data_IF_499188170366
#
_entry.id   IF_499188170366
#
_cell.length_a   1.000
_cell.length_b   1.000
_cell.length_c   1.000
_cell.angle_alpha   90.00
_cell.angle_beta   90.00
_cell.angle_gamma   90.00
#
_symmetry.space_group_name_H-M   'P 1'
#
loop_
_entity.id
_entity.type
_entity.pdbx_description
1 polymer ?
#
# COMPACT_ATOMS: atom_id res chain seq x y z
N UNK A 1 2.18 11.55 -23.11
CA UNK A 1 3.30 10.24 -22.47
C UNK A 1 3.71 9.19 -23.64
N UNK A 2 5.17 9.17 -24.39
CA UNK A 2 5.79 8.11 -24.63
C UNK A 2 6.12 7.23 -24.18
N UNK A 3 4.90 5.82 -24.00
CA UNK A 3 5.84 4.77 -23.26
C UNK A 3 6.60 3.65 -24.10
N UNK A 4 7.56 3.53 -23.70
CA UNK A 4 8.76 2.14 -24.16
C UNK A 4 7.88 1.12 -24.82
N UNK A 5 8.19 0.84 -26.02
CA UNK A 5 7.99 -1.00 -26.16
C UNK A 5 8.46 -2.42 -25.28
N UNK A 6 6.82 -2.63 -24.37
CA UNK A 6 7.62 -3.74 -23.27
C UNK A 6 7.72 -4.92 -24.17
N UNK A 7 8.13 -6.02 -23.73
CA UNK A 7 7.37 -7.11 -23.59
C UNK A 7 6.11 -7.52 -22.96
N UNK A 8 5.06 -7.63 -24.13
CA UNK A 8 3.87 -8.08 -23.13
C UNK A 8 3.86 -9.69 -23.05
N UNK A 9 3.68 -9.76 -21.29
CA UNK A 9 3.59 -11.06 -20.98
C UNK A 9 1.83 -11.58 -21.04
N UNK A 10 1.11 -10.45 -20.67
CA UNK A 10 -0.28 -10.97 -20.66
C UNK A 10 -1.14 -10.48 -21.19
N UNK A 11 -2.44 -10.13 -21.90
CA UNK A 11 -3.63 -9.76 -22.09
C UNK A 11 -4.57 -10.54 -22.37
N UNK A 12 -5.61 -9.88 -21.08
CA UNK A 12 -6.86 -10.51 -20.28
C UNK A 12 -8.11 -9.79 -20.21
N UNK A 13 -8.92 -9.94 -20.47
CA UNK A 13 -9.94 -8.95 -19.94
C UNK A 13 -10.32 -9.27 -18.24
N UNK A 14 -10.32 -9.05 -17.64
CA UNK A 14 -10.54 -9.03 -16.04
C UNK A 14 -11.97 -8.12 -15.70
N UNK A 15 -12.75 -9.07 -14.82
CA UNK A 15 -13.92 -8.25 -14.12
C UNK A 15 -13.36 -7.12 -13.06
N UNK A 16 -12.79 -7.46 -12.65
CA UNK A 16 -11.79 -6.97 -11.20
C UNK A 16 -9.98 -6.59 -11.62
N UNK A 17 -10.05 -5.05 -11.86
CA UNK A 17 -8.56 -5.19 -11.71
C UNK A 17 -7.77 -5.51 -10.67
N UNK A 18 -8.09 -5.81 -9.19
CA UNK A 18 -7.47 -6.15 -8.47
C UNK A 18 -6.61 -7.93 -8.88
N UNK A 19 -7.36 -8.38 -9.89
CA UNK A 19 -7.05 -9.77 -10.03
C UNK A 19 -5.07 -9.77 -11.02
N UNK A 20 -5.20 -7.94 -11.42
CA UNK A 20 -4.27 -7.91 -12.59
C UNK A 20 -2.82 -7.30 -11.48
N UNK A 21 -3.53 -6.72 -10.13
CA UNK A 21 -2.59 -5.63 -9.40
C UNK A 21 -1.91 -7.13 -8.40
N UNK A 22 -2.51 -7.81 -7.90
CA UNK A 22 -2.03 -8.75 -7.16
C UNK A 22 -1.39 -10.27 -7.75
N UNK A 23 -1.52 -10.63 -9.52
CA UNK A 23 -0.61 -11.19 -10.01
C UNK A 23 0.88 -10.06 -10.09
N UNK A 24 0.81 -8.87 -10.63
CA UNK A 24 2.06 -8.29 -10.88
C UNK A 24 3.12 -7.99 -9.86
N UNK A 25 2.41 -7.65 -8.35
CA UNK A 25 2.56 -7.62 -7.04
C UNK A 25 3.29 -9.29 -6.45
N UNK A 26 3.16 -10.26 -6.94
CA UNK A 26 3.52 -11.51 -6.70
C UNK A 26 4.33 -12.33 -7.59
N UNK A 27 4.46 -11.62 -8.74
CA UNK A 27 5.10 -11.44 -9.87
C UNK A 27 6.54 -11.00 -9.95
N UNK A 28 6.63 -9.90 -8.70
CA UNK A 28 7.62 -8.34 -8.81
C UNK A 28 8.20 -8.16 -9.94
N UNK A 29 6.84 -7.58 -10.46
CA UNK A 29 6.97 -7.27 -11.89
C UNK A 29 7.48 -5.79 -12.14
N UNK A 30 8.76 -5.51 -12.83
CA UNK A 30 9.15 -4.17 -13.26
C UNK A 30 8.95 -4.16 -14.96
N UNK A 31 7.65 -3.21 -15.64
CA UNK A 31 7.14 -3.00 -16.50
C UNK A 31 6.27 -1.66 -16.58
N UNK A 32 5.10 -2.00 -17.38
CA UNK A 32 3.44 -1.44 -17.28
C UNK A 32 2.34 -2.19 -17.58
N UNK A 33 1.28 -1.49 -17.04
CA UNK A 33 0.16 -1.94 -17.11
C UNK A 33 -0.90 -1.60 -17.99
N UNK A 34 -1.42 -1.60 -19.50
CA UNK A 34 -2.45 -0.85 -20.00
C UNK A 34 -3.81 -1.49 -19.71
N UNK A 35 -4.35 -0.19 -19.41
CA UNK A 35 -6.27 -0.43 -18.58
C UNK A 35 -6.82 0.14 -19.77
N UNK A 36 -7.97 -0.73 -20.59
CA UNK A 36 -8.76 -0.32 -21.47
C UNK A 36 -10.21 -0.82 -20.87
N UNK A 37 -11.09 0.31 -20.53
CA UNK A 37 -12.71 -0.03 -20.44
C UNK A 37 -13.33 -1.18 -21.76
N UNK A 38 -14.42 -1.73 -21.06
CA UNK A 38 -14.75 -2.51 -22.21
C UNK A 38 -16.34 -2.47 -22.44
N UNK A 39 -17.01 -1.35 -21.49
CA UNK A 39 -18.09 -1.13 -21.24
C UNK A 39 -18.17 0.07 -22.31
N UNK A 40 -18.12 0.03 -23.19
CA UNK A 40 -18.30 1.16 -24.58
C UNK A 40 -19.45 1.16 -25.24
N UNK A 41 -20.33 1.61 -24.54
CA UNK A 41 -21.49 2.23 -25.31
C UNK A 41 -21.55 3.71 -24.75
N UNK A 42 -20.98 4.97 -25.80
CA UNK A 42 -21.40 6.36 -26.24
C UNK A 42 -20.51 7.74 -25.43
N UNK A 43 -19.24 7.24 -25.36
CA UNK A 43 -18.63 8.61 -25.04
C UNK A 43 -16.86 8.37 -25.66
N UNK A 44 -16.30 9.10 -26.39
CA UNK A 44 -15.09 9.41 -27.47
C UNK A 44 -13.96 9.77 -26.95
N UNK A 45 -14.22 10.14 -25.82
CA UNK A 45 -13.12 10.25 -24.64
C UNK A 45 -12.35 9.33 -23.61
N UNK A 46 -12.69 8.30 -24.13
CA UNK A 46 -12.60 6.94 -23.07
C UNK A 46 -10.91 6.52 -23.34
N UNK A 47 -10.01 7.60 -22.86
CA UNK A 47 -8.84 6.91 -23.02
C UNK A 47 -8.15 5.20 -21.94
N UNK A 48 -7.02 5.02 -22.76
CA UNK A 48 -6.88 3.92 -22.01
C UNK A 48 -5.44 4.29 -20.87
N UNK A 49 -5.74 4.21 -19.71
CA UNK A 49 -4.94 4.31 -17.98
C UNK A 49 -3.85 3.41 -18.33
N UNK A 50 -2.61 3.99 -18.34
CA UNK A 50 -1.27 3.62 -17.95
C UNK A 50 -0.84 3.56 -16.92
N UNK A 51 0.24 2.64 -16.62
CA UNK A 51 0.34 2.50 -15.18
C UNK A 51 1.69 1.62 -14.96
N UNK A 52 2.85 2.37 -14.24
CA UNK A 52 3.74 1.82 -14.62
C UNK A 52 4.30 0.98 -13.02
N UNK A 53 4.91 0.14 -13.45
CA UNK A 53 5.24 -0.96 -11.49
C UNK A 53 6.69 -0.96 -11.43
N UNK A 54 6.83 -0.95 -10.50
CA UNK A 54 8.55 -1.70 -10.16
C UNK A 54 8.30 -2.38 -9.02
N UNK A 55 9.24 -3.39 -9.01
CA UNK A 55 9.10 -4.94 -8.41
C UNK A 55 7.57 -5.22 -7.78
N UNK A 56 6.85 -4.91 -8.68
CA UNK A 56 4.95 -5.26 -8.59
C UNK A 56 4.33 -3.92 -7.98
N UNK A 57 5.36 -3.29 -7.02
CA UNK A 57 4.63 -2.04 -6.96
C UNK A 57 4.45 -0.55 -8.00
N UNK A 58 3.24 -0.35 -8.27
CA UNK A 58 2.89 1.31 -8.58
C UNK A 58 3.24 2.02 -8.50
N UNK A 59 3.78 2.90 -9.36
CA UNK A 59 4.61 4.14 -9.27
C UNK A 59 3.93 5.48 -10.16
N UNK A 60 4.00 5.24 -10.83
CA UNK A 60 2.93 6.13 -12.22
C UNK A 60 1.90 5.91 -12.40
N UNK A 61 0.73 6.91 -12.62
CA UNK A 61 -0.44 6.64 -13.31
C UNK A 61 -0.60 7.59 -14.74
N UNK A 62 -0.95 7.38 -16.23
CA UNK A 62 -1.58 8.57 -16.38
C UNK A 62 -2.33 7.99 -17.57
N UNK A 63 -3.83 9.14 -17.98
CA UNK A 63 -5.03 8.62 -18.60
C UNK A 63 -4.99 9.72 -19.67
N UNK A 64 -4.55 8.28 -20.78
CA UNK A 64 -4.47 8.80 -22.36
C UNK A 64 -5.45 9.80 -23.12
N UNK A 65 -7.14 9.68 -22.11
CA UNK A 65 -7.91 10.70 -22.64
C UNK A 65 -8.00 11.61 -22.81
N UNK A 66 -7.50 12.27 -21.00
CA UNK A 66 -7.57 13.32 -20.25
C UNK A 66 -6.72 13.95 -20.56
N UNK A 67 -5.42 13.30 -20.47
CA UNK A 67 -3.43 13.98 -20.47
C UNK A 67 -3.47 13.95 -19.23
N UNK A 68 -4.38 13.26 -18.36
CA UNK A 68 -3.60 13.47 -16.79
C UNK A 68 -3.38 12.62 -16.56
N UNK A 69 -2.22 12.63 -15.23
CA UNK A 69 -0.94 12.04 -14.58
C UNK A 69 -1.37 11.71 -12.80
N UNK A 70 -0.82 10.62 -12.41
CA UNK A 70 -1.17 11.06 -10.97
C UNK A 70 -1.87 10.56 -10.19
N UNK A 71 -2.57 11.36 -9.03
CA UNK A 71 -3.78 11.16 -8.75
C UNK A 71 -4.96 11.74 -9.62
N UNK A 72 -5.18 12.32 -10.22
CA UNK A 72 -5.85 12.56 -11.01
C UNK A 72 -6.52 11.81 -12.57
N UNK A 73 -4.72 11.22 -12.98
CA UNK A 73 -5.65 10.49 -13.97
C UNK A 73 -5.89 8.69 -13.43
N UNK A 74 -5.56 9.43 -11.68
CA UNK A 74 -5.74 7.65 -11.01
C UNK A 74 -7.64 8.09 -10.97
N UNK A 75 -7.97 9.18 -10.58
CA UNK A 75 -9.43 9.30 -10.20
C UNK A 75 -10.30 8.74 -11.49
N UNK A 76 -10.02 9.55 -12.98
CA UNK A 76 -9.89 9.11 -14.11
C UNK A 76 -9.96 7.75 -14.62
N UNK A 77 -9.90 6.95 -14.53
CA UNK A 77 -9.08 5.50 -13.93
C UNK A 77 -10.36 4.94 -13.62
N UNK A 78 -10.39 5.09 -12.52
CA UNK A 78 -11.47 5.07 -11.12
C UNK A 78 -12.81 4.18 -11.79
N UNK A 79 -13.05 3.51 -12.88
CA UNK A 79 -14.57 3.55 -13.05
C UNK A 79 -15.07 2.34 -13.09
N UNK A 80 -15.88 1.67 -12.56
CA UNK A 80 -16.46 0.61 -12.79
C UNK A 80 -16.66 -0.22 -14.20
N UNK A 81 -16.25 -1.14 -13.93
CA UNK A 81 -16.24 -2.28 -15.10
C UNK A 81 -15.17 -3.35 -15.66
N UNK A 82 -15.54 -3.96 -16.99
CA UNK A 82 -14.57 -4.94 -17.23
C UNK A 82 -13.68 -4.14 -17.82
N UNK A 83 -12.08 -4.90 -17.43
CA UNK A 83 -11.07 -4.21 -18.24
C UNK A 83 -10.43 -4.90 -18.76
N UNK A 84 -9.97 -4.68 -20.46
CA UNK A 84 -9.06 -5.68 -20.60
C UNK A 84 -7.42 -5.11 -20.22
N UNK A 85 -6.67 -6.02 -19.60
CA UNK A 85 -5.57 -5.48 -18.90
C UNK A 85 -4.36 -6.13 -20.09
N UNK A 86 -3.44 -5.26 -20.09
CA UNK A 86 -2.33 -5.48 -20.78
C UNK A 86 -1.15 -5.70 -20.40
N UNK A 87 -0.56 -6.40 -19.64
CA UNK A 87 1.08 -6.39 -18.93
C UNK A 87 2.33 -6.38 -19.80
N UNK A 88 3.28 -5.33 -19.40
CA UNK A 88 4.49 -5.76 -20.41
C UNK A 88 5.13 -5.56 -19.19
N UNK A 89 6.25 -6.36 -19.72
CA UNK A 89 7.62 -6.32 -18.88
C UNK A 89 8.70 -4.88 -19.71
N UNK A 90 9.62 -4.42 -18.71
CA UNK A 90 10.51 -3.64 -19.16
C UNK A 90 12.00 -3.69 -18.45
N UNK A 91 13.10 -3.32 -18.92
CA UNK A 91 14.40 -3.14 -18.33
C UNK A 91 14.13 -2.13 -17.22
N UNK A 92 14.93 -1.93 -16.20
CA UNK A 92 15.26 -1.12 -15.44
C UNK A 92 15.37 0.42 -15.26
N UNK A 93 16.01 0.05 -16.80
CA UNK A 93 16.82 1.10 -17.44
C UNK A 93 16.09 1.67 -18.09
N UNK A 94 14.92 1.04 -18.84
CA UNK A 94 13.90 2.02 -19.46
C UNK A 94 12.84 2.40 -18.67
N UNK A 95 12.49 1.77 -17.45
CA UNK A 95 11.24 2.47 -16.35
C UNK A 95 11.72 3.79 -15.57
N UNK A 96 13.09 3.30 -15.66
CA UNK A 96 14.03 4.58 -14.85
C UNK A 96 13.60 6.14 -15.57
N UNK A 97 13.93 5.91 -16.82
CA UNK A 97 13.60 6.97 -17.83
C UNK A 97 11.95 7.45 -18.37
N UNK A 98 11.56 7.34 -17.25
CA UNK A 98 9.88 6.95 -17.56
C UNK A 98 9.72 8.02 -16.12
N UNK A 99 10.05 6.98 -14.22
CA UNK A 99 10.21 7.76 -13.53
C UNK A 99 10.52 9.14 -12.89
N UNK A 100 11.37 10.01 -13.62
CA UNK A 100 11.58 10.93 -13.85
C UNK A 100 10.21 12.63 -13.76
N UNK A 101 9.20 11.68 -13.86
CA UNK A 101 7.78 12.84 -14.00
C UNK A 101 7.11 12.61 -12.81
N UNK A 102 7.48 13.45 -11.53
CA UNK A 102 6.77 13.61 -10.72
C UNK A 102 5.27 14.02 -10.74
N UNK A 103 4.69 14.68 -11.64
CA UNK A 103 3.35 14.83 -12.01
C UNK A 103 2.54 13.99 -12.04
N UNK A 104 3.10 12.95 -12.70
CA UNK A 104 2.72 11.44 -12.78
C UNK A 104 2.77 10.34 -11.29
N UNK A 105 3.14 11.05 -10.36
CA UNK A 105 3.37 9.87 -9.16
C UNK A 105 2.05 9.79 -8.44
N UNK A 106 1.44 8.30 -7.89
CA UNK A 106 0.79 7.80 -7.33
C UNK A 106 1.44 7.04 -5.94
N UNK A 107 0.52 7.37 -4.76
CA UNK A 107 1.05 7.05 -3.44
C UNK A 107 0.69 5.24 -3.76
N UNK A 108 1.95 4.63 -3.19
CA UNK A 108 1.73 3.04 -3.35
C UNK A 108 0.22 2.35 -2.63
N UNK A 109 -0.20 1.84 -3.04
CA UNK A 109 -1.56 0.85 -2.76
C UNK A 109 -2.77 2.05 -2.87
N UNK A 110 -2.40 3.09 -3.45
CA UNK A 110 -3.56 4.15 -3.84
C UNK A 110 -4.41 3.34 -5.31
N UNK A 111 -3.64 2.78 -6.59
CA UNK A 111 -4.54 2.25 -7.17
C UNK A 111 -5.50 0.53 -6.84
N UNK A 112 -4.57 0.13 -6.34
CA UNK A 112 -5.39 -0.94 -5.22
C UNK A 112 -6.72 -0.70 -4.73
N UNK A 113 -6.78 0.64 -3.63
CA UNK A 113 -7.86 1.01 -3.05
C UNK A 113 -9.12 1.19 -4.29
N UNK A 114 -8.27 2.27 -5.02
CA UNK A 114 -9.59 3.54 -6.12
C UNK A 114 -9.64 3.12 -7.25
N UNK A 115 -8.82 2.23 -7.62
CA UNK A 115 -9.33 1.40 -8.82
C UNK A 115 -9.64 -0.41 -8.98
N UNK A 116 -9.24 -0.67 -7.79
CA UNK A 116 -9.78 -2.29 -7.64
C UNK A 116 -10.42 -2.29 -6.46
N UNK A 117 -10.93 -1.04 -6.01
CA UNK A 117 -11.45 -1.35 -4.10
C UNK A 117 -10.96 -2.40 -3.42
N UNK A 118 -9.74 -2.92 -3.23
CA UNK A 118 -8.83 -3.30 -2.50
C UNK A 118 -8.57 -3.28 -1.56
N UNK A 119 -8.70 -2.89 -0.47
CA UNK A 119 -7.49 -2.20 0.57
C UNK A 119 -6.74 -3.33 1.66
N UNK A 120 -7.13 -4.64 1.13
CA UNK A 120 -6.30 -5.46 1.87
C UNK A 120 -4.87 -5.56 0.81
N UNK A 121 -4.71 -5.23 -0.70
CA UNK A 121 -3.70 -5.22 -1.86
C UNK A 121 -3.21 -4.50 -1.60
N UNK A 122 -4.06 -3.01 -1.13
CA UNK A 122 -3.28 -1.92 -0.90
C UNK A 122 -1.95 -1.72 0.64
N UNK A 123 -2.61 -2.19 1.11
CA UNK A 123 -1.75 -2.67 2.08
C UNK A 123 -0.42 -3.67 1.99
N UNK A 124 -0.83 -4.74 1.48
CA UNK A 124 0.68 -5.78 0.58
C UNK A 124 1.61 -4.66 -0.16
N UNK A 125 0.70 -4.17 -0.99
CA UNK A 125 1.62 -3.23 -1.78
C UNK A 125 2.24 -2.19 -1.55
N UNK A 126 1.39 -1.27 0.19
CA UNK A 126 2.84 -0.70 0.92
C UNK A 126 3.54 -1.09 1.78
N UNK A 127 3.86 -2.11 1.85
CA UNK A 127 5.01 -2.77 2.56
C UNK A 127 5.63 -3.15 1.38
N UNK A 128 5.09 -3.94 0.45
CA UNK A 128 6.36 -3.80 -0.84
C UNK A 128 7.17 -2.99 -1.05
N UNK A 129 6.59 -1.89 -1.08
CA UNK A 129 7.32 -0.61 -1.55
C UNK A 129 8.15 -0.17 -0.05
N UNK A 130 7.69 -0.42 1.17
CA UNK A 130 8.91 -0.10 2.15
C UNK A 130 10.05 -0.85 1.80
N UNK A 131 9.73 -2.14 1.53
CA UNK A 131 11.11 -3.33 1.26
C UNK A 131 11.95 -2.66 0.20
N UNK A 132 11.63 -2.40 -0.78
CA UNK A 132 12.54 -1.46 -2.10
C UNK A 132 12.07 -0.46 -2.09
N UNK A 133 12.31 0.86 -1.07
CA UNK A 133 12.30 2.11 -0.85
C UNK A 133 11.69 2.80 -1.79
N UNK A 134 10.41 2.57 -2.05
CA UNK A 134 9.72 2.83 -3.29
C UNK A 134 8.57 4.29 -2.69
N UNK A 135 8.43 4.00 -1.48
CA UNK A 135 7.79 5.26 -0.57
C UNK A 135 8.54 6.14 -1.14
N UNK A 136 7.56 7.37 -1.09
CA UNK A 136 7.87 8.56 -1.99
C UNK A 136 8.33 9.45 -0.26
N UNK A 137 9.39 10.61 -0.53
CA UNK A 137 10.19 10.84 0.62
C UNK A 137 9.31 11.74 1.57
N UNK A 138 8.09 12.23 1.14
CA UNK A 138 7.19 12.42 2.41
C UNK A 138 6.22 11.22 3.62
N UNK A 139 6.48 9.95 2.85
CA UNK A 139 6.09 8.79 4.26
C UNK A 139 7.05 7.94 4.21
N UNK A 140 8.36 8.38 3.73
CA UNK A 140 9.29 7.95 4.50
C UNK A 140 9.49 7.63 5.84
N UNK A 141 9.35 8.12 6.79
CA UNK A 141 9.55 9.09 8.27
C UNK A 141 7.91 8.50 8.97
N UNK A 142 7.84 7.30 8.72
CA UNK A 142 7.01 6.51 9.22
C UNK A 142 7.42 5.14 9.61
N UNK A 143 8.75 4.78 8.98
CA UNK A 143 9.49 4.09 9.73
C UNK A 143 9.93 3.85 10.79
N UNK A 144 10.33 5.56 11.61
CA UNK A 144 10.55 5.91 12.86
C UNK A 144 9.49 5.31 13.57
N UNK A 145 8.29 5.23 13.48
CA UNK A 145 6.96 4.68 14.58
C UNK A 145 7.44 3.06 14.95
N UNK A 146 7.79 2.30 13.78
CA UNK A 146 8.31 0.53 14.15
C UNK A 146 9.49 0.62 14.87
N UNK A 147 10.42 1.78 14.59
CA UNK A 147 11.80 1.56 15.38
C UNK A 147 11.63 2.15 16.57
N UNK A 148 10.66 3.18 16.33
CA UNK A 148 10.22 3.54 18.07
C UNK A 148 9.55 2.88 18.82
N UNK A 149 8.80 1.76 18.39
CA UNK A 149 8.16 0.97 19.22
C UNK A 149 9.49 -0.16 19.65
N UNK A 150 10.29 -0.77 18.55
CA UNK A 150 11.30 -1.49 18.47
C UNK A 150 12.44 -0.83 19.96
N UNK A 151 12.73 0.27 19.58
CA UNK A 151 13.49 1.07 20.95
C UNK A 151 12.87 0.93 22.13
N UNK A 152 11.21 1.37 21.88
CA UNK A 152 10.71 1.18 23.77
C UNK A 152 10.54 -0.37 23.80
N UNK A 153 10.46 -1.17 23.03
CA UNK A 153 10.48 -2.34 23.66
C UNK A 153 11.97 -3.22 24.27
N UNK A 154 13.05 -2.08 23.45
CA UNK A 154 14.41 -2.61 23.42
C UNK A 154 14.59 -2.19 25.37
N UNK A 155 14.42 -1.08 25.55
CA UNK A 155 14.52 -0.58 26.53
C UNK A 155 13.60 -1.26 27.90
N UNK A 156 14.18 -2.18 28.52
CA UNK A 156 14.27 -3.82 30.01
C UNK A 156 14.07 -2.57 30.76
N UNK A 157 14.68 -1.25 31.21
CA UNK A 157 14.68 -0.65 32.36
C UNK A 157 13.89 0.16 32.42
N UNK A 158 13.21 0.46 31.65
CA UNK A 158 11.37 1.50 31.41
C UNK A 158 10.45 0.71 31.85
N UNK A 159 10.02 -0.36 31.15
CA UNK A 159 9.33 -1.53 31.13
C UNK A 159 9.31 -2.40 32.46
N UNK A 160 10.68 -2.23 33.42
CA UNK A 160 10.96 -2.24 34.82
C UNK A 160 10.02 -1.55 35.76
N UNK A 161 10.60 0.00 35.34
CA UNK A 161 9.82 0.75 36.31
C UNK A 161 8.59 0.98 36.04
N UNK A 162 7.56 0.97 34.76
CA UNK A 162 6.27 0.29 34.48
C UNK A 162 5.68 -0.42 35.65
N UNK A 163 6.39 -1.58 35.47
CA UNK A 163 5.65 -3.02 36.39
C UNK A 163 5.87 -2.66 38.37
N UNK A 164 6.99 -1.83 38.17
CA UNK A 164 7.19 -1.59 39.85
C UNK A 164 6.01 -0.67 40.10
N UNK A 165 5.84 0.65 39.19
CA UNK A 165 4.80 1.38 39.19
C UNK A 165 3.48 0.86 39.39
N UNK A 166 3.43 -0.23 38.50
CA UNK A 166 1.66 -1.05 38.60
C UNK A 166 1.70 -1.87 39.94
N UNK A 167 2.78 -2.04 40.48
CA UNK A 167 2.72 -3.11 41.73
C UNK A 167 2.95 -2.23 42.93
N UNK A 168 3.16 -1.09 43.24
CA UNK A 168 3.10 -0.30 44.16
C UNK A 168 1.73 0.03 44.40
N UNK A 169 1.17 0.42 42.84
CA UNK A 169 -0.29 1.15 42.81
C UNK A 169 -1.21 -0.12 43.66
N UNK A 170 -1.23 -1.17 42.96
CA UNK A 170 -2.02 -2.61 43.07
C UNK A 170 -1.99 -2.36 44.70
N UNK A 171 -0.40 -2.28 45.76
CA UNK A 171 -0.50 -2.57 47.26
C UNK A 171 -1.16 -1.58 47.86
N UNK A 172 -1.52 0.12 47.27
CA UNK A 172 -1.98 0.99 47.90
C UNK A 172 -3.47 0.93 47.91
N UNK A 173 -3.93 0.11 46.57
CA UNK A 173 -5.26 0.50 46.29
C UNK A 173 -5.80 -0.79 46.74
N UNK A 174 -5.01 -2.08 47.59
CA UNK A 174 -5.58 -3.02 48.33
C UNK A 174 -5.54 -2.47 49.59
N UNK A 175 -4.83 -1.49 50.30
CA UNK A 175 -4.60 -0.94 51.64
C UNK A 175 -5.90 -0.07 51.60
N UNK A 176 -6.33 0.98 50.56
CA UNK A 176 -7.46 1.84 50.64
C UNK A 176 -8.89 0.46 50.63
N UNK A 177 -8.88 -0.07 49.77
CA UNK A 177 -9.99 -1.39 50.04
C UNK A 177 -10.13 -2.15 50.65
N UNK A 178 -9.51 -2.20 51.96
CA UNK A 178 -9.44 -2.41 53.37
C UNK A 178 -9.79 -4.24 52.73
N UNK A 179 -8.61 -4.78 52.30
CA UNK A 179 -8.62 -6.36 51.52
C UNK A 179 -7.74 -7.13 52.92
N UNK A 180 -7.17 -6.60 53.96
CA UNK A 180 -6.19 -7.20 54.92
C UNK A 180 -6.72 -7.92 55.61
N UNK A 181 -7.79 -7.94 56.14
CA UNK A 181 -9.35 -9.06 56.91
C UNK A 181 -9.62 -9.80 57.04
N UNK A 182 -9.46 -10.58 55.72
CA UNK A 182 -10.11 -11.52 55.03
C UNK A 182 -9.79 -13.31 54.59
N UNK A 183 -8.54 -13.46 55.11
CA UNK A 183 -7.70 -14.07 54.85
C UNK A 183 -7.09 -15.08 56.44
N UNK A 184 -8.11 -14.81 57.16
CA UNK A 184 -8.00 -15.32 58.48
C UNK A 184 -9.14 -15.92 59.27
N UNK A 185 -9.60 -17.29 58.46
CA UNK A 185 -10.57 -17.91 59.04
C UNK A 185 -10.27 -19.65 58.11
N UNK A 186 -9.78 -20.13 57.32
CA UNK A 186 -10.03 -21.26 57.43
C UNK A 186 -8.79 -22.14 58.53
N UNK A 187 -9.49 -22.49 60.31
CA UNK A 187 -9.15 -24.20 60.43
C UNK A 187 -10.39 -23.92 62.05
N UNK A 188 -11.41 -24.89 61.61
CA UNK A 188 -11.59 -25.48 63.21
C UNK A 188 -12.33 -26.96 62.70
#
# INVERSE_FOLDING_TARGET
>A
MKVPRGRLLRSRVVSNPATAFSSVLDDSLTGYLVFEPQDTLLLDDQGRGVMTVRNGVPVLVYHTGTDRGGADGLADLAVPGPYKVDVFELSDEEIERIHDADELRVRPGEPAERVAGAPNLADRTRSRAREHGLLPDDVADVSTNEDAVVSFLSDEERIEAIKRQAREDAKRQATEWGLNDEFAEVDR
#
